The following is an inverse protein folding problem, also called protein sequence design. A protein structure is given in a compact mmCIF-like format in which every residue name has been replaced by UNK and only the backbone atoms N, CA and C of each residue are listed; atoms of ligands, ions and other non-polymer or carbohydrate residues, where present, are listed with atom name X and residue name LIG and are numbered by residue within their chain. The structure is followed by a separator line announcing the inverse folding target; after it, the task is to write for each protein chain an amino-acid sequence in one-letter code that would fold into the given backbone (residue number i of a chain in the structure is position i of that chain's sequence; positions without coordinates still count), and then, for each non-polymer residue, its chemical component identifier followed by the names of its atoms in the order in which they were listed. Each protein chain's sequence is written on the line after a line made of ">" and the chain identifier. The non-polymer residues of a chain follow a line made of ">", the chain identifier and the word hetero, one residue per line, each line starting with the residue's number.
data_IF_359210153798
#
_entry.id   IF_359210153798
#
_cell.length_a   1.000
_cell.length_b   1.000
_cell.length_c   1.000
_cell.angle_alpha   90.00
_cell.angle_beta   90.00
_cell.angle_gamma   90.00
#
_symmetry.space_group_name_H-M   'P 1'
#
loop_
_entity.id
_entity.type
_entity.pdbx_description
1 polymer ?
#
# COMPACT_ATOMS: atom_id res chain seq x y z
N UNK A 1 6.37 18.67 13.85
CA UNK A 1 5.58 18.39 12.51
C UNK A 1 6.08 17.09 12.28
N UNK A 2 5.51 15.73 12.34
CA UNK A 2 5.91 14.70 11.63
C UNK A 2 7.10 14.73 10.36
N UNK A 3 7.92 14.46 10.55
CA UNK A 3 8.93 14.05 9.47
C UNK A 3 8.18 13.35 8.67
N UNK A 4 8.58 13.49 7.28
CA UNK A 4 8.22 12.39 6.26
C UNK A 4 9.45 12.16 5.11
N UNK A 5 9.51 11.11 4.20
CA UNK A 5 10.51 11.05 2.75
C UNK A 5 11.89 10.70 3.49
N UNK A 6 12.39 11.14 2.85
CA UNK A 6 13.96 10.24 2.92
C UNK A 6 14.86 11.41 4.27
N UNK A 7 15.20 10.62 5.13
CA UNK A 7 16.23 11.17 6.09
C UNK A 7 17.47 10.15 5.70
N UNK A 8 18.58 10.63 6.56
CA UNK A 8 20.01 10.46 7.10
C UNK A 8 20.20 9.80 8.26
N UNK A 9 20.01 8.53 9.13
CA UNK A 9 20.68 8.56 10.71
C UNK A 9 21.66 7.81 10.38
N UNK A 10 23.07 7.95 10.98
CA UNK A 10 23.89 6.94 11.21
C UNK A 10 24.32 6.24 9.76
N UNK A 11 24.53 7.57 9.26
CA UNK A 11 25.42 7.33 7.65
C UNK A 11 24.70 6.34 6.95
N UNK A 12 22.98 6.10 7.78
CA UNK A 12 22.02 4.97 6.36
C UNK A 12 20.69 5.84 6.26
N UNK A 13 20.60 5.90 5.49
CA UNK A 13 18.90 6.45 4.33
C UNK A 13 17.72 5.51 4.71
N UNK A 14 16.91 5.90 5.07
CA UNK A 14 15.52 5.82 5.54
C UNK A 14 14.64 6.36 4.50
N UNK A 15 13.32 5.90 4.36
CA UNK A 15 12.53 7.04 3.92
C UNK A 15 11.03 6.69 4.93
N UNK A 16 10.63 7.78 5.08
CA UNK A 16 9.69 7.29 6.03
C UNK A 16 8.48 7.86 5.46
N UNK A 17 6.87 7.15 5.65
CA UNK A 17 5.51 7.34 4.55
C UNK A 17 4.73 8.32 5.18
N UNK A 18 3.90 8.73 4.36
CA UNK A 18 3.39 10.37 4.54
C UNK A 18 2.81 10.27 6.39
N UNK A 19 2.56 9.10 6.29
CA UNK A 19 1.97 8.87 8.11
C UNK A 19 3.36 8.59 8.89
N UNK A 20 4.24 8.89 8.89
CA UNK A 20 5.58 8.51 9.88
C UNK A 20 5.89 6.97 9.70
N UNK A 21 5.08 6.27 8.97
CA UNK A 21 5.82 4.51 9.68
C UNK A 21 6.78 4.84 8.42
N UNK A 22 7.99 3.82 8.50
CA UNK A 22 9.60 3.61 8.03
C UNK A 22 8.98 2.37 6.93
N UNK A 23 8.98 2.72 5.88
CA UNK A 23 9.13 2.12 4.46
C UNK A 23 10.01 0.54 4.41
N UNK A 24 9.46 -0.32 4.05
CA UNK A 24 10.46 -1.94 4.21
C UNK A 24 9.92 -2.27 3.05
N UNK A 25 11.01 -3.09 2.79
CA UNK A 25 10.66 -4.34 1.58
C UNK A 25 9.88 -3.44 -0.09
N UNK A 26 10.55 -2.62 -0.30
CA UNK A 26 9.75 -1.65 -1.10
C UNK A 26 11.15 -1.04 -2.15
N UNK A 27 10.37 -0.17 -3.16
CA UNK A 27 11.36 0.65 -4.20
C UNK A 27 10.42 2.25 -3.84
N UNK A 28 11.13 3.05 -3.75
CA UNK A 28 10.66 4.24 -3.81
C UNK A 28 11.60 5.54 -4.51
N UNK A 29 10.99 6.39 -5.39
CA UNK A 29 11.70 7.05 -6.24
C UNK A 29 13.00 6.38 -6.98
N UNK A 30 12.41 5.18 -7.63
CA UNK A 30 13.79 3.75 -8.09
C UNK A 30 14.68 3.64 -7.31
N UNK A 31 14.76 3.65 -5.60
CA UNK A 31 15.78 3.18 -5.03
C UNK A 31 15.05 1.92 -4.16
N UNK A 32 15.88 0.92 -3.67
CA UNK A 32 15.21 -0.30 -2.92
C UNK A 32 15.81 -0.05 -1.64
N UNK A 33 14.98 -0.42 -1.00
CA UNK A 33 14.52 -0.38 0.44
C UNK A 33 14.90 -1.20 0.94
N UNK A 34 15.43 -2.18 1.77
CA UNK A 34 15.30 -3.43 2.71
C UNK A 34 14.68 -3.80 3.91
N UNK A 35 14.70 -4.81 4.23
CA UNK A 35 13.45 -5.36 5.19
C UNK A 35 14.00 -4.42 6.68
N UNK A 36 14.86 -4.09 6.81
CA UNK A 36 15.60 -3.25 7.48
C UNK A 36 14.95 -1.82 7.47
N UNK A 37 14.51 -1.25 6.53
CA UNK A 37 14.25 -0.12 5.88
C UNK A 37 15.39 1.02 5.27
N UNK A 38 16.60 0.04 5.57
CA UNK A 38 17.66 1.19 4.81
C UNK A 38 17.88 1.06 3.03
N UNK A 39 17.96 1.92 2.63
CA UNK A 39 18.02 2.02 1.13
C UNK A 39 19.50 1.48 0.77
N UNK A 40 19.04 0.41 0.02
CA UNK A 40 20.39 -0.08 -0.69
C UNK A 40 20.45 0.30 -2.37
N UNK A 41 21.61 0.96 -1.52
CA UNK A 41 22.27 1.68 -3.20
C UNK A 41 22.73 0.65 -4.56
N UNK A 42 22.18 0.87 -5.71
CA UNK A 42 22.58 0.42 -7.17
C UNK A 42 23.82 1.23 -7.49
N UNK A 43 24.74 0.60 -8.16
CA UNK A 43 25.80 1.05 -8.66
C UNK A 43 25.53 1.98 -9.87
N UNK A 44 26.19 3.54 -9.17
CA UNK A 44 25.94 4.33 -10.16
C UNK A 44 24.78 5.43 -9.73
N UNK A 45 23.85 5.23 -7.88
CA UNK A 45 23.25 5.60 -8.07
C UNK A 45 23.01 6.92 -6.91
N UNK A 46 22.75 7.96 -7.22
CA UNK A 46 23.10 9.56 -5.72
C UNK A 46 22.62 8.93 -4.95
N UNK A 47 22.99 10.07 -3.75
CA UNK A 47 21.96 10.08 -2.37
C UNK A 47 20.86 10.37 -2.83
N UNK A 48 19.75 9.41 -1.46
CA UNK A 48 18.34 10.04 -1.47
C UNK A 48 18.12 11.77 -1.61
N UNK A 49 17.16 12.12 -1.97
CA UNK A 49 16.44 13.50 -2.34
C UNK A 49 15.06 13.47 -1.87
N UNK A 50 14.42 14.24 -1.30
CA UNK A 50 13.43 15.17 -1.18
C UNK A 50 12.74 15.91 -2.08
N UNK A 51 12.40 15.22 -3.33
CA UNK A 51 11.40 15.59 -4.73
C UNK A 51 10.22 15.24 -4.86
N UNK A 52 9.39 14.73 -4.00
CA UNK A 52 8.17 14.40 -3.56
C UNK A 52 7.03 15.34 -2.61
N UNK A 53 6.22 15.79 -3.11
CA UNK A 53 5.41 16.61 -2.49
C UNK A 53 4.37 15.37 -1.60
N UNK A 54 5.10 15.20 -0.09
CA UNK A 54 4.26 13.63 0.72
C UNK A 54 2.99 15.02 1.75
N UNK A 55 3.14 15.93 1.37
CA UNK A 55 1.90 17.04 2.39
C UNK A 55 0.70 17.14 1.67
N UNK A 56 0.56 16.74 0.56
CA UNK A 56 -0.38 17.03 -0.43
C UNK A 56 -1.35 15.67 -1.40
N UNK A 57 -1.91 14.77 0.08
CA UNK A 57 -2.67 13.57 -0.30
C UNK A 57 -3.57 13.52 -1.56
N UNK A 58 -4.02 12.82 -2.06
CA UNK A 58 -5.09 12.80 -2.98
C UNK A 58 -5.73 11.07 -3.03
N UNK A 59 -6.68 11.16 -2.02
CA UNK A 59 -7.46 9.95 -1.49
C UNK A 59 -7.97 9.20 -2.58
N UNK A 60 -7.60 7.82 -3.03
CA UNK A 60 -7.97 7.31 -4.20
C UNK A 60 -9.75 6.58 -3.89
N UNK A 61 -10.05 6.63 -2.87
CA UNK A 61 -11.63 6.68 -2.32
C UNK A 61 -12.45 8.04 -3.02
N UNK A 62 -11.65 9.25 -3.47
CA UNK A 62 -11.96 10.14 -3.85
C UNK A 62 -12.15 10.58 -5.46
N UNK A 63 -11.35 9.31 -6.52
CA UNK A 63 -11.17 9.31 -7.38
C UNK A 63 -12.64 8.52 -8.17
N UNK A 64 -13.15 9.58 -8.96
CA UNK A 64 -14.33 8.57 -9.68
C UNK A 64 -13.78 8.21 -11.06
N UNK A 65 -13.00 9.03 -11.83
CA UNK A 65 -12.77 8.41 -12.82
C UNK A 65 -11.57 7.15 -13.20
N UNK A 66 -11.82 6.39 -13.87
CA UNK A 66 -11.24 5.21 -14.19
C UNK A 66 -10.97 4.16 -13.39
N UNK A 67 -12.11 4.13 -12.25
CA UNK A 67 -12.37 3.02 -11.43
C UNK A 67 -12.84 1.88 -11.77
N UNK A 68 -11.90 1.17 -11.81
CA UNK A 68 -12.53 -0.66 -11.61
C UNK A 68 -12.61 -1.08 -10.27
N UNK A 69 -13.81 -2.11 -10.45
CA UNK A 69 -13.79 -2.74 -9.31
C UNK A 69 -14.29 -4.47 -8.98
N UNK A 70 -13.50 -5.32 -8.72
CA UNK A 70 -14.34 -6.37 -7.95
C UNK A 70 -13.98 -6.66 -6.58
N UNK A 71 -15.42 -6.80 -6.10
CA UNK A 71 -15.38 -7.18 -4.38
C UNK A 71 -15.28 -5.95 -3.68
N UNK A 72 -15.16 -4.74 -4.29
CA UNK A 72 -14.76 -3.61 -3.59
C UNK A 72 -16.10 -2.70 -2.74
N UNK A 73 -16.03 -2.32 -1.84
CA UNK A 73 -17.00 -1.43 -0.87
C UNK A 73 -15.96 -0.06 -0.28
N UNK A 74 -16.52 0.87 -0.10
CA UNK A 74 -16.35 2.22 0.61
C UNK A 74 -17.22 1.88 1.80
N UNK A 75 -16.79 1.68 2.82
CA UNK A 75 -17.21 1.56 4.55
C UNK A 75 -16.88 2.59 5.36
N UNK A 76 -18.11 3.22 5.69
CA UNK A 76 -18.15 4.45 6.71
C UNK A 76 -17.50 3.95 7.98
N UNK A 77 -17.49 3.11 8.35
CA UNK A 77 -16.53 2.62 9.87
C UNK A 77 -16.79 0.83 10.17
N UNK A 78 -15.51 0.18 9.81
CA UNK A 78 -15.17 -0.85 10.11
C UNK A 78 -14.07 -1.23 11.39
N UNK A 79 -14.00 -2.31 11.95
CA UNK A 79 -13.08 -2.86 12.51
C UNK A 79 -11.88 -3.60 11.62
N UNK A 80 -11.28 -3.16 12.25
CA UNK A 80 -9.44 -4.10 11.89
C UNK A 80 -10.15 -5.04 13.12
N UNK A 81 -8.86 -6.56 12.49
CA UNK A 81 -8.94 -7.71 13.46
C UNK A 81 -8.24 -7.10 14.74
N UNK A 82 -7.43 -6.30 14.97
CA UNK A 82 -6.90 -5.83 16.46
C UNK A 82 -8.19 -5.14 17.00
N UNK A 83 -8.92 -4.55 16.54
CA UNK A 83 -10.18 -3.90 16.85
C UNK A 83 -10.29 -2.39 16.98
N UNK A 84 -9.42 -1.78 16.07
CA UNK A 84 -8.98 -0.68 15.65
C UNK A 84 -10.32 -0.65 14.56
N UNK A 85 -10.60 1.21 14.96
CA UNK A 85 -11.85 1.48 14.02
C UNK A 85 -11.07 2.42 13.14
N UNK A 86 -11.67 1.70 11.68
CA UNK A 86 -11.54 2.84 10.56
C UNK A 86 -12.57 3.24 10.40
N UNK A 87 -12.84 4.44 9.62
CA UNK A 87 -13.59 5.34 8.71
C UNK A 87 -13.44 5.69 7.37
N UNK A 88 -14.41 5.82 6.74
CA UNK A 88 -14.05 5.84 5.24
C UNK A 88 -12.79 4.43 4.62
N UNK A 89 -13.22 3.95 5.38
CA UNK A 89 -12.08 2.61 4.57
C UNK A 89 -12.54 2.02 3.30
N UNK A 90 -11.69 1.81 2.33
CA UNK A 90 -11.66 0.75 1.53
C UNK A 90 -11.62 -0.76 1.98
N UNK A 91 -13.05 -1.37 1.76
CA UNK A 91 -13.10 -3.03 1.92
C UNK A 91 -12.39 -3.59 0.55
N UNK A 92 -12.36 -4.64 0.27
CA UNK A 92 -11.85 -5.68 -0.55
C UNK A 92 -12.44 -6.78 0.10
N UNK A 93 -13.10 -7.67 -0.34
CA UNK A 93 -14.06 -9.22 -0.27
C UNK A 93 -13.82 -9.80 -1.06
N UNK A 94 -12.82 -10.92 -1.13
CA UNK A 94 -12.75 -12.20 -1.70
C UNK A 94 -11.74 -12.35 -2.64
N UNK A 95 -10.91 -13.69 -3.04
CA UNK A 95 -10.14 -14.03 -3.89
C UNK A 95 -9.75 -13.10 -5.25
N UNK A 96 -8.50 -12.38 -5.51
CA UNK A 96 -8.79 -11.58 -6.55
C UNK A 96 -9.47 -10.33 -6.99
N UNK A 97 -10.33 -9.91 -5.66
CA UNK A 97 -10.80 -8.55 -5.23
C UNK A 97 -10.10 -7.24 -5.79
N UNK A 98 -10.27 -6.25 -6.34
CA UNK A 98 -9.52 -5.02 -6.53
C UNK A 98 -9.89 -4.03 -6.74
N UNK A 99 -9.15 -3.06 -6.59
CA UNK A 99 -9.23 -1.49 -6.99
C UNK A 99 -8.47 -1.08 -7.79
N UNK A 100 -8.86 -0.70 -9.04
CA UNK A 100 -7.94 0.21 -10.44
C UNK A 100 -8.28 1.66 -10.02
N UNK A 101 -7.50 1.95 -10.29
CA UNK A 101 -7.12 3.90 -10.86
C UNK A 101 -6.51 4.42 -11.96
N UNK A 102 -7.03 5.48 -12.75
CA UNK A 102 -6.56 5.82 -13.55
C UNK A 102 -5.34 6.65 -12.90
N UNK A 103 -3.89 6.75 -12.66
CA UNK A 103 -3.22 7.50 -12.18
C UNK A 103 -2.62 8.79 -13.33
N UNK A 104 -2.91 8.46 -14.61
CA UNK A 104 -2.22 9.22 -15.83
C UNK A 104 -0.63 9.64 -15.79
N UNK A 105 0.18 8.74 -15.01
CA UNK A 105 1.09 8.92 -15.01
C UNK A 105 1.48 10.51 -14.17
N UNK A 106 0.90 10.77 -12.99
CA UNK A 106 1.22 12.20 -12.57
C UNK A 106 1.17 12.42 -11.51
N UNK A 107 1.54 10.74 -10.73
CA UNK A 107 1.83 10.40 -9.18
C UNK A 107 3.27 9.58 -9.33
N UNK A 108 3.99 9.83 -7.92
CA UNK A 108 5.06 8.82 -7.87
C UNK A 108 4.84 7.97 -6.69
N UNK A 109 4.16 8.61 -5.74
CA UNK A 109 3.98 7.19 -4.90
C UNK A 109 2.31 6.93 -4.35
N UNK A 110 2.38 5.48 -4.55
CA UNK A 110 0.97 5.09 -3.51
C UNK A 110 0.94 4.82 -2.28
N UNK A 111 0.49 5.66 -1.16
CA UNK A 111 0.68 4.76 0.68
C UNK A 111 -0.60 4.62 0.95
N UNK A 112 -0.87 4.13 2.16
CA UNK A 112 -1.78 3.24 2.65
C UNK A 112 -1.33 2.76 3.51
N UNK A 113 -2.57 1.81 4.64
CA UNK A 113 -2.45 1.34 5.59
C UNK A 113 -3.20 -0.04 5.16
N UNK A 114 -2.87 -1.47 5.22
CA UNK A 114 -3.95 -2.53 5.28
C UNK A 114 -3.99 -3.81 6.70
N UNK A 115 -4.85 -3.64 6.59
CA UNK A 115 -5.13 -4.56 7.96
C UNK A 115 -6.53 -5.83 7.75
N UNK A 116 -6.34 -6.93 8.36
CA UNK A 116 -7.58 -8.16 8.26
C UNK A 116 -8.95 -7.60 8.53
N UNK A 117 -9.65 -7.66 8.25
CA UNK A 117 -10.84 -6.92 8.72
C UNK A 117 -11.00 -8.21 9.84
N UNK A 118 -11.89 -7.30 11.17
CA UNK A 118 -12.36 -8.28 12.31
C UNK A 118 -13.40 -9.62 11.96
N UNK A 119 -13.83 -9.79 10.25
CA UNK A 119 -13.95 -10.46 9.76
C UNK A 119 -13.34 -11.77 8.73
N UNK A 120 -11.81 -11.30 8.86
CA UNK A 120 -11.48 -11.97 8.55
C UNK A 120 -11.05 -13.79 8.89
N UNK A 121 -11.19 -14.43 8.33
CA UNK A 121 -11.04 -16.07 8.71
C UNK A 121 -9.85 -16.64 9.67
N UNK A 122 -9.81 -17.10 10.23
CA UNK A 122 -8.56 -17.69 11.25
C UNK A 122 -7.15 -18.44 10.85
N UNK A 123 -8.31 -19.14 9.72
CA UNK A 123 -7.18 -20.43 8.82
C UNK A 123 -7.09 -19.69 7.39
N UNK A 124 -7.37 -18.12 6.78
CA UNK A 124 -6.60 -17.67 5.72
C UNK A 124 -5.66 -16.85 6.14
N UNK A 125 -4.74 -17.21 5.29
CA UNK A 125 -3.65 -16.07 5.03
C UNK A 125 -3.31 -15.55 3.63
N UNK A 126 -3.23 -14.22 3.37
CA UNK A 126 -3.58 -13.41 2.40
C UNK A 126 -2.51 -11.93 2.12
N UNK A 127 -2.14 -11.65 0.92
CA UNK A 127 -1.41 -11.00 0.44
C UNK A 127 -2.22 -9.50 -0.03
N UNK A 128 -2.03 -8.56 0.21
CA UNK A 128 -2.12 -7.30 -1.06
C UNK A 128 -1.38 -7.34 -2.15
N UNK A 129 -1.13 -7.06 -3.64
CA UNK A 129 -0.49 -6.42 -4.51
C UNK A 129 -0.59 -5.16 -5.19
N UNK A 130 0.25 -4.54 -5.13
CA UNK A 130 0.01 -3.26 -6.12
C UNK A 130 0.78 -3.15 -7.30
N UNK A 131 -0.49 -3.31 -8.25
CA UNK A 131 0.25 -3.31 -9.71
C UNK A 131 0.35 -2.29 -10.36
N UNK A 132 1.31 -2.10 -11.72
CA UNK A 132 1.18 -0.67 -12.34
C UNK A 132 0.70 -0.99 -13.69
N UNK A 133 1.11 -0.62 -14.64
CA UNK A 133 0.82 -0.90 -16.16
C UNK A 133 1.43 -2.31 -16.50
N UNK A 134 0.22 -2.78 -17.46
CA UNK A 134 0.90 -4.11 -17.94
C UNK A 134 1.08 -5.23 -17.18
N UNK A 135 0.33 -5.20 -16.12
CA UNK A 135 0.53 -5.85 -14.46
C UNK A 135 2.16 -6.05 -13.81
N UNK A 136 2.26 -5.04 -14.27
CA UNK A 136 3.98 -5.09 -13.38
C UNK A 136 3.80 -5.48 -11.82
N UNK A 137 4.09 -6.16 -11.09
CA UNK A 137 4.26 -5.67 -9.54
C UNK A 137 5.38 -4.17 -9.45
N UNK A 138 4.33 -3.88 -8.44
CA UNK A 138 5.08 -2.52 -7.65
C UNK A 138 5.51 -2.62 -6.33
N UNK A 139 4.43 -3.69 -5.90
CA UNK A 139 5.02 -4.15 -4.21
C UNK A 139 3.81 -5.38 -3.95
N UNK A 140 4.70 -6.05 -2.91
CA UNK A 140 3.95 -6.96 -2.34
C UNK A 140 4.12 -6.91 -1.16
N UNK A 141 2.58 -6.95 -0.11
CA UNK A 141 3.08 -7.33 1.10
C UNK A 141 3.08 -8.62 1.41
N UNK A 142 3.95 -8.17 3.10
CA UNK A 142 3.86 -9.47 3.89
C UNK A 142 2.83 -10.07 4.50
N UNK A 143 2.71 -11.25 4.36
CA UNK A 143 1.32 -12.12 4.51
C UNK A 143 0.61 -11.83 5.88
N UNK A 144 -0.54 -11.66 5.33
CA UNK A 144 -1.37 -11.04 6.01
C UNK A 144 -1.99 -12.43 6.74
N UNK A 145 -2.14 -12.56 8.14
CA UNK A 145 -3.13 -13.16 9.02
C UNK A 145 -4.36 -12.55 9.55
N UNK A 146 -4.92 -13.29 9.93
CA UNK A 146 -6.86 -13.01 10.78
C UNK A 146 -6.44 -12.14 11.82
N UNK A 147 -5.13 -12.16 12.70
CA UNK A 147 -4.50 -11.37 13.63
C UNK A 147 -3.21 -10.02 13.77
N UNK A 148 -2.98 -9.95 12.49
CA UNK A 148 -2.20 -9.41 12.18
C UNK A 148 -2.41 -7.68 12.40
N UNK A 149 -1.43 -7.24 12.67
CA UNK A 149 -1.38 -5.98 12.78
C UNK A 149 -1.50 -5.08 11.42
N UNK A 150 -2.10 -3.81 11.92
CA UNK A 150 -1.99 -2.16 10.83
C UNK A 150 -0.50 -2.57 9.71
N UNK A 151 -0.30 -2.87 8.73
CA UNK A 151 0.69 -3.00 7.71
C UNK A 151 0.74 -1.52 6.84
N UNK A 152 1.84 -0.74 6.83
CA UNK A 152 1.68 0.55 6.21
C UNK A 152 2.47 0.38 5.07
N UNK A 153 2.44 0.82 4.20
CA UNK A 153 2.95 0.20 2.82
C UNK A 153 3.08 1.52 2.15
N UNK A 154 4.06 1.63 1.32
CA UNK A 154 4.39 2.33 0.01
C UNK A 154 4.86 1.80 -1.14
N UNK A 155 4.16 2.00 -2.47
CA UNK A 155 4.61 1.71 -3.88
C UNK A 155 5.20 2.99 -4.69
N UNK A 156 6.54 2.59 -5.19
CA UNK A 156 6.53 3.39 -6.64
C UNK A 156 5.34 3.15 -7.23
N UNK A 157 4.89 4.48 -7.96
CA UNK A 157 4.13 4.53 -8.83
C UNK A 157 4.73 5.15 -10.01
N UNK A 158 5.75 5.86 -10.32
CA UNK A 158 5.76 6.34 -10.85
C UNK A 158 5.71 6.38 -12.60
N UNK A 159 5.34 7.32 -13.07
CA UNK A 159 5.35 6.99 -14.37
C UNK A 159 3.96 5.64 -14.86
N UNK A 160 3.48 5.30 -13.71
CA UNK A 160 2.59 4.59 -14.29
C UNK A 160 0.89 5.27 -14.75
N UNK A 161 0.44 4.79 -15.69
CA UNK A 161 -1.18 5.39 -15.96
C UNK A 161 -2.02 4.82 -15.35
N UNK A 162 -1.87 3.63 -14.86
CA UNK A 162 -3.13 2.98 -13.61
C UNK A 162 -2.27 2.12 -12.76
N UNK A 163 -3.09 2.58 -11.57
CA UNK A 163 -2.68 1.15 -10.59
C UNK A 163 -3.79 0.50 -10.02
N UNK A 164 -3.50 -0.50 -9.41
CA UNK A 164 -4.64 -1.64 -9.40
C UNK A 164 -3.71 -2.25 -8.18
N UNK A 165 -4.69 -2.57 -6.81
CA UNK A 165 -4.47 -3.20 -5.97
C UNK A 165 -4.98 -3.89 -5.86
N UNK A 166 -4.96 -5.38 -5.75
CA UNK A 166 -5.53 -6.58 -5.89
C UNK A 166 -5.34 -7.17 -4.20
N UNK A 167 -6.27 -8.35 -3.83
CA UNK A 167 -6.00 -9.18 -2.75
C UNK A 167 -5.86 -10.88 -3.22
N UNK A 168 -4.55 -11.38 -2.98
CA UNK A 168 -4.29 -12.42 -3.46
C UNK A 168 -4.49 -13.69 -2.06
N UNK A 169 -4.96 -14.84 -2.01
CA UNK A 169 -4.94 -15.91 -0.87
C UNK A 169 -3.68 -16.81 -1.04
N UNK A 170 -3.01 -16.66 -0.18
CA UNK A 170 -1.63 -17.76 0.19
C UNK A 170 -1.82 -18.86 0.39
N UNK A 171 -3.18 -19.04 1.70
CA UNK A 171 -4.03 -20.53 1.63
C UNK A 171 -4.78 -21.13 0.30
N UNK A 172 -4.40 -22.28 0.25
CA UNK A 172 -5.67 -22.72 -0.95
C UNK A 172 -7.28 -23.38 -0.33
N UNK A 173 -7.43 -22.52 0.18
CA UNK A 173 -9.05 -22.53 0.40
C UNK A 173 -9.81 -21.90 0.03
N UNK A 174 -10.90 -23.00 -0.84
CA UNK A 174 -11.65 -22.39 -2.02
C UNK A 174 -12.98 -21.94 -1.58
N UNK A 175 -13.01 -21.71 -0.11
CA UNK A 175 -14.46 -21.81 0.10
C UNK A 175 -14.58 -19.99 1.08
N UNK A 176 -13.57 -20.12 1.32
CA UNK A 176 -13.59 -18.73 2.17
C UNK A 176 -12.79 -17.55 1.82
N UNK A 177 -13.99 -16.76 1.90
CA UNK A 177 -13.26 -14.97 1.10
C UNK A 177 -12.53 -14.08 2.03
N UNK A 178 -11.20 -13.70 1.78
CA UNK A 178 -10.29 -12.75 2.85
C UNK A 178 -11.27 -11.62 2.47
N UNK A 179 -11.30 -10.83 3.70
CA UNK A 179 -11.80 -9.52 4.28
C UNK A 179 -10.68 -8.44 4.69
N UNK A 180 -9.93 -7.67 3.79
CA UNK A 180 -9.35 -6.98 4.10
C UNK A 180 -9.98 -5.11 3.43
N UNK A 181 -9.00 -4.65 4.85
CA UNK A 181 -9.53 -3.55 5.24
C UNK A 181 -7.89 -2.52 4.65
N UNK A 182 -8.71 -1.23 4.15
CA UNK A 182 -7.31 -0.03 3.48
C UNK A 182 -7.58 1.18 3.63
N UNK A 183 -6.83 1.54 4.60
CA UNK A 183 -7.21 3.23 4.86
C UNK A 183 -5.82 4.05 4.60
N UNK A 184 -6.58 5.51 4.52
CA UNK A 184 -5.90 6.39 4.00
C UNK A 184 -4.84 6.10 2.68
N UNK A 185 -5.16 5.16 2.31
CA UNK A 185 -5.20 4.84 0.54
C UNK A 185 -4.92 6.06 -0.17
N UNK A 186 -3.66 6.41 -0.12
CA UNK A 186 -3.87 8.07 -1.54
C UNK A 186 -2.65 7.91 -2.32
N UNK A 187 -2.41 9.02 -3.28
CA UNK A 187 -1.35 8.73 -3.97
C UNK A 187 -1.12 10.32 -3.95
N UNK A 188 0.54 10.60 -4.27
CA UNK A 188 1.25 11.92 -3.82
C UNK A 188 2.41 12.32 -5.27
N UNK A 189 2.44 13.22 -5.50
CA UNK A 189 3.19 13.99 -6.25
C UNK A 189 5.04 13.86 -6.42
#
# INVERSE_FOLDING_TARGET
>A
VMQNGWFKDNDKWYFLLPNGAMAVNTTIDGRQIGQDGVWIPAEGQVEPANTMDLNTPYLLQNMSEGLSTKGYNIITSGKNASGERWTNAIRLKGKGSYVKYDTKGGYKLLAGAVAPSSQFDSGLMAKITVYGDNDTVLYTSPDIHYNEKTIYFGADITGQDTVRVEVSLVTDNFYDDPVILMDGLAVYK
#
